data_IF_941683574326
#
_entry.id   IF_941683574326
#
_cell.length_a   1.000
_cell.length_b   1.000
_cell.length_c   1.000
_cell.angle_alpha   90.00
_cell.angle_beta   90.00
_cell.angle_gamma   90.00
#
_symmetry.space_group_name_H-M   'P 1'
#
loop_
_entity.id
_entity.type
_entity.pdbx_description
1 polymer ?
#
# COMPACT_ATOMS: atom_id res chain seq x y z
N UNK A 1 4.68 -6.11 -12.35
CA UNK A 1 4.66 -4.67 -13.15
C UNK A 1 3.31 -4.06 -13.54
N UNK A 2 2.82 -3.21 -12.94
CA UNK A 2 1.01 -2.42 -13.55
C UNK A 2 1.33 -0.79 -13.02
N UNK A 3 0.53 -0.62 -13.59
CA UNK A 3 0.21 0.72 -13.89
C UNK A 3 -1.37 0.79 -13.56
N UNK A 4 -1.46 1.67 -12.34
CA UNK A 4 -2.91 1.64 -11.59
C UNK A 4 -3.57 3.04 -11.64
N UNK A 5 -4.43 3.29 -12.28
CA UNK A 5 -5.27 4.87 -12.86
C UNK A 5 -6.51 4.38 -11.47
N UNK A 6 -6.95 5.57 -11.15
CA UNK A 6 -7.87 5.54 -10.07
C UNK A 6 -8.46 6.77 -10.34
N UNK A 7 -9.87 6.97 -11.04
CA UNK A 7 -10.26 8.43 -11.30
C UNK A 7 -11.17 9.05 -10.19
N UNK A 8 -11.05 10.05 -9.92
CA UNK A 8 -11.32 11.30 -8.94
C UNK A 8 -12.98 10.67 -8.99
N UNK A 9 -13.62 10.63 -7.58
CA UNK A 9 -14.77 10.00 -7.20
C UNK A 9 -15.51 10.23 -5.96
N UNK A 10 -16.70 10.43 -5.65
CA UNK A 10 -17.10 10.92 -4.23
C UNK A 10 -17.31 9.70 -3.30
N UNK A 11 -17.06 8.63 -3.96
CA UNK A 11 -16.97 7.09 -3.36
C UNK A 11 -15.72 6.41 -3.22
N UNK A 12 -15.74 6.18 -1.70
CA UNK A 12 -14.57 5.64 -1.40
C UNK A 12 -14.16 4.36 -1.51
N UNK A 13 -15.36 3.80 -2.07
CA UNK A 13 -15.27 2.70 -2.34
C UNK A 13 -14.46 1.66 -3.87
N UNK A 14 -14.38 2.89 -4.74
CA UNK A 14 -13.33 3.21 -5.84
C UNK A 14 -12.01 2.78 -5.31
N UNK A 15 -11.04 2.06 -5.68
CA UNK A 15 -9.88 1.87 -5.47
C UNK A 15 -9.41 0.59 -5.47
N UNK A 16 -8.12 0.56 -4.90
CA UNK A 16 -7.63 -1.07 -4.70
C UNK A 16 -7.94 -1.43 -3.52
N UNK A 17 -9.08 -2.40 -2.97
CA UNK A 17 -9.27 -3.28 -1.97
C UNK A 17 -7.60 -3.62 -1.16
N UNK A 18 -8.05 -3.15 0.32
CA UNK A 18 -6.96 -3.74 1.44
C UNK A 18 -6.21 -5.85 1.11
N UNK A 19 -4.85 -5.48 0.59
CA UNK A 19 -4.45 -6.40 0.48
C UNK A 19 -2.86 -6.50 1.02
N UNK A 20 -2.52 -7.60 1.41
CA UNK A 20 -1.14 -8.05 1.25
C UNK A 20 -0.65 -8.75 -0.01
N UNK A 21 1.06 -8.17 -0.32
CA UNK A 21 1.71 -8.38 -1.20
C UNK A 21 2.48 -9.97 -1.02
N UNK A 22 1.76 -10.94 -2.19
CA UNK A 22 2.44 -11.95 -2.09
C UNK A 22 4.06 -12.65 -2.41
N UNK A 23 4.51 -11.29 -2.48
CA UNK A 23 5.93 -11.68 -3.46
C UNK A 23 6.93 -11.23 -2.37
N UNK A 24 8.41 -11.02 -2.59
CA UNK A 24 9.26 -10.68 -2.12
C UNK A 24 8.95 -8.89 -1.03
N UNK A 25 9.26 -8.56 -2.08
CA UNK A 25 8.88 -6.88 -2.07
C UNK A 25 7.92 -6.30 -3.33
N UNK A 26 7.08 -5.15 -2.96
CA UNK A 26 7.00 -4.32 -4.39
C UNK A 26 7.80 -2.80 -4.00
N UNK A 27 7.76 -2.48 -5.11
CA UNK A 27 8.08 -0.95 -5.24
C UNK A 27 7.48 0.11 -5.96
N UNK A 28 7.04 0.99 -5.61
CA UNK A 28 5.62 1.74 -5.67
C UNK A 28 6.10 3.28 -6.21
N UNK A 29 6.17 3.72 -7.07
CA UNK A 29 6.21 4.94 -7.33
C UNK A 29 4.69 5.59 -7.19
N UNK A 30 4.24 6.92 -6.93
CA UNK A 30 3.27 7.77 -6.48
C UNK A 30 3.03 8.66 -7.26
N UNK A 31 1.85 9.26 -7.73
CA UNK A 31 2.12 10.91 -7.93
C UNK A 31 1.76 11.46 -6.71
N UNK A 32 1.58 12.74 -7.34
CA UNK A 32 1.39 13.90 -6.13
C UNK A 32 -0.31 14.08 -5.44
N UNK A 33 -1.06 13.62 -5.76
CA UNK A 33 -2.24 13.15 -5.15
C UNK A 33 -2.56 11.89 -3.50
N UNK A 34 -1.52 11.26 -3.88
CA UNK A 34 -1.02 9.86 -3.05
C UNK A 34 -2.78 9.16 -2.93
N UNK A 35 -3.22 8.43 -1.60
CA UNK A 35 -3.86 7.68 -1.56
C UNK A 35 -3.92 6.32 -0.86
N UNK A 36 -2.26 6.28 -1.25
CA UNK A 36 -1.90 4.58 -0.17
C UNK A 36 -2.13 4.94 1.29
N UNK A 37 -2.54 4.23 1.96
CA UNK A 37 -3.14 4.25 2.85
C UNK A 37 -2.40 2.40 3.65
N UNK A 38 -1.69 2.19 4.78
CA UNK A 38 -1.33 1.02 5.60
C UNK A 38 -1.92 0.87 6.45
N UNK A 39 -2.62 -0.32 6.94
CA UNK A 39 -2.98 -0.85 8.32
C UNK A 39 -2.07 -1.17 9.25
N UNK A 40 -2.09 -0.54 10.25
CA UNK A 40 -1.17 -0.76 11.23
C UNK A 40 -1.83 -0.22 12.63
N UNK A 41 -1.45 -1.10 13.59
CA UNK A 41 -1.70 -1.06 15.17
C UNK A 41 -3.08 -0.55 15.76
N UNK A 42 -4.01 -1.57 14.72
CA UNK A 42 -5.53 -1.78 14.32
C UNK A 42 -6.20 0.05 13.54
N UNK A 43 -5.15 0.87 12.78
CA UNK A 43 -5.32 2.05 12.53
C UNK A 43 -4.77 2.24 10.96
N UNK A 44 -5.71 2.68 10.14
CA UNK A 44 -5.35 2.94 8.93
C UNK A 44 -4.19 4.35 8.35
N UNK A 45 -3.05 4.22 8.64
CA UNK A 45 -2.06 5.33 8.25
C UNK A 45 -2.21 5.85 6.87
N UNK A 46 -2.59 7.43 6.65
CA UNK A 46 -2.36 8.00 5.46
C UNK A 46 -0.39 8.04 4.64
N UNK A 47 -0.14 6.94 3.72
CA UNK A 47 1.21 7.65 3.08
C UNK A 47 1.27 8.87 2.67
N UNK A 48 1.73 9.62 2.90
CA UNK A 48 1.95 11.20 2.38
C UNK A 48 2.80 10.78 1.27
N UNK A 49 2.17 11.16 -0.40
CA UNK A 49 3.53 11.31 -1.65
C UNK A 49 4.68 11.80 -1.46
N UNK A 50 5.42 11.81 -1.83
CA UNK A 50 6.84 12.48 -1.78
C UNK A 50 7.38 12.22 -3.17
N UNK A 51 7.83 13.75 -3.63
CA UNK A 51 8.35 13.79 -4.78
C UNK A 51 10.14 13.24 -4.90
N UNK A 52 10.47 12.19 -5.69
CA UNK A 52 12.02 11.91 -6.06
C UNK A 52 11.77 10.70 -4.68
N UNK A 53 10.57 10.13 -4.37
CA UNK A 53 11.00 9.01 -3.40
C UNK A 53 10.17 7.74 -4.25
N UNK A 54 10.30 6.63 -3.66
CA UNK A 54 9.74 5.31 -3.97
C UNK A 54 9.37 4.69 -2.43
N UNK A 55 8.33 4.11 -2.65
CA UNK A 55 7.83 3.41 -1.27
C UNK A 55 8.35 1.81 -1.45
N UNK A 56 8.62 1.47 -0.82
CA UNK A 56 9.25 -0.20 -0.60
C UNK A 56 8.13 -0.82 0.46
N UNK A 57 7.19 -2.13 -0.20
CA UNK A 57 6.46 -2.75 0.58
C UNK A 57 7.28 -4.23 0.81
N UNK A 58 7.25 -5.09 2.19
CA UNK A 58 7.75 -5.88 2.10
C UNK A 58 6.68 -6.65 2.19
N UNK A 59 6.52 -8.17 1.20
CA UNK A 59 6.16 -9.32 0.99
C UNK A 59 5.68 -10.72 1.67
N UNK A 60 4.78 -11.18 1.75
CA UNK A 60 4.91 -12.42 2.54
C UNK A 60 5.61 -13.22 2.27
N UNK A 61 5.98 -13.41 1.59
CA UNK A 61 7.63 -14.50 0.67
C UNK A 61 8.91 -14.17 1.97
N UNK A 62 9.21 -12.43 2.42
CA UNK A 62 10.33 -12.52 2.81
C UNK A 62 9.70 -12.83 4.25
N UNK A 63 8.85 -12.07 4.71
CA UNK A 63 7.63 -12.36 6.10
C UNK A 63 7.70 -13.65 6.99
N UNK A 64 7.41 -14.76 5.91
CA UNK A 64 7.93 -15.91 6.06
C UNK A 64 9.07 -16.65 6.09
N UNK A 65 10.21 -16.39 5.60
CA UNK A 65 11.40 -16.42 5.90
C UNK A 65 12.18 -15.53 6.80
N UNK A 66 11.69 -14.44 7.43
CA UNK A 66 12.79 -13.86 8.52
C UNK A 66 12.36 -14.55 10.13
N UNK A 67 10.86 -14.43 10.32
CA UNK A 67 10.59 -14.78 11.70
C UNK A 67 8.88 -15.06 11.71
N UNK A 68 8.86 -16.23 11.83
CA UNK A 68 7.03 -16.67 11.65
C UNK A 68 6.26 -16.28 13.45
N UNK A 69 7.30 -15.83 13.78
CA UNK A 69 6.98 -15.39 15.24
C UNK A 69 6.69 -14.00 15.42
N UNK A 70 7.32 -13.01 14.52
CA UNK A 70 6.61 -11.36 13.97
C UNK A 70 6.11 -11.24 12.99
N UNK A 71 4.89 -11.23 13.18
CA UNK A 71 3.81 -10.85 12.19
C UNK A 71 3.51 -9.52 11.79
N UNK A 72 4.55 -9.00 10.70
CA UNK A 72 4.93 -7.56 10.34
C UNK A 72 3.63 -7.39 9.49
N UNK A 73 2.29 -7.52 9.45
CA UNK A 73 1.05 -7.58 8.57
C UNK A 73 1.27 -6.61 8.48
N UNK A 74 1.27 -5.82 7.05
CA UNK A 74 1.20 -4.34 6.26
C UNK A 74 0.08 -4.52 5.61
N UNK A 75 -1.06 -4.49 5.44
CA UNK A 75 -2.46 -4.40 4.88
C UNK A 75 -2.40 -2.99 4.19
N UNK A 76 -2.61 -2.81 2.77
CA UNK A 76 -2.43 -1.62 2.45
C UNK A 76 -3.69 -1.73 1.48
N UNK A 77 -4.16 0.04 1.46
CA UNK A 77 -4.97 0.09 0.23
C UNK A 77 -5.01 0.90 -0.54
N UNK A 78 -5.31 1.65 -1.31
CA UNK A 78 -5.75 2.69 -2.22
C UNK A 78 -6.49 3.65 -2.13
N UNK A 79 -7.16 4.26 -1.72
CA UNK A 79 -8.26 5.14 -1.40
C UNK A 79 -8.15 6.26 -2.44
N UNK A 80 -8.73 6.56 -3.65
CA UNK A 80 -8.66 7.86 -4.74
C UNK A 80 -8.94 8.67 -3.60
N UNK A 81 -8.34 9.53 -4.19
CA UNK A 81 -8.72 11.35 -3.19
C UNK A 81 -9.35 12.46 -4.04
N UNK A 82 -9.34 13.16 -3.98
CA UNK A 82 -9.98 14.88 -4.71
C UNK A 82 -8.70 15.88 -4.46
#
# INVERSE_FOLDING_TARGET
>A
MGLHYFPATEDDNTGKPAHEDPGCFTILYQDEIGGLQVHKDDQWISIAPSKNKLVVNIGDVIQAFIIPLLVIDFTFTIIPKF
#
